data_IF_263853813124
#
_entry.id   IF_263853813124
#
_cell.length_a   1.000
_cell.length_b   1.000
_cell.length_c   1.000
_cell.angle_alpha   90.00
_cell.angle_beta   90.00
_cell.angle_gamma   90.00
#
_symmetry.space_group_name_H-M   'P 1'
#
loop_
_entity.id
_entity.type
_entity.pdbx_description
1 polymer ?
#
# COMPACT_ATOMS: atom_id res chain seq x y z
N UNK A 1 -20.75 10.74 -4.64
CA UNK A 1 -19.97 11.50 -3.90
C UNK A 1 -18.63 12.12 -3.67
N UNK A 2 -18.63 10.63 -2.75
CA UNK A 2 -16.82 10.26 -2.17
C UNK A 2 -15.74 10.52 -3.53
N UNK A 3 -16.14 10.17 -4.46
CA UNK A 3 -15.12 9.90 -5.73
C UNK A 3 -15.41 11.21 -6.52
N UNK A 4 -16.64 12.07 -6.69
CA UNK A 4 -16.27 12.97 -7.35
C UNK A 4 -15.84 14.43 -6.22
N UNK A 5 -16.25 14.02 -5.49
CA UNK A 5 -14.67 14.88 -3.90
C UNK A 5 -13.17 14.45 -4.27
N UNK A 6 -13.15 13.31 -4.20
CA UNK A 6 -11.61 12.79 -5.06
C UNK A 6 -11.24 13.31 -6.26
N UNK A 7 -11.82 12.89 -7.12
CA UNK A 7 -11.38 13.66 -8.67
C UNK A 7 -11.45 14.95 -8.47
N UNK A 8 -12.35 16.13 -7.76
CA UNK A 8 -11.69 17.73 -7.19
C UNK A 8 -10.48 17.65 -6.46
N UNK A 9 -9.92 16.96 -5.62
CA UNK A 9 -9.06 17.40 -5.05
C UNK A 9 -7.63 16.50 -5.99
N UNK A 10 -7.76 16.07 -6.53
CA UNK A 10 -7.28 15.55 -7.22
C UNK A 10 -6.64 16.49 -8.94
N UNK A 11 -7.56 17.28 -9.42
CA UNK A 11 -7.20 18.31 -9.90
C UNK A 11 -6.86 19.96 -9.50
N UNK A 12 -6.54 19.37 -8.19
CA UNK A 12 -6.49 21.10 -7.19
C UNK A 12 -5.36 21.53 -7.21
N UNK A 13 -4.39 22.64 -8.10
CA UNK A 13 -2.98 22.32 -7.74
C UNK A 13 -2.39 22.73 -6.25
N UNK A 14 -3.56 23.89 -6.03
CA UNK A 14 -2.99 24.30 -4.46
C UNK A 14 -3.28 22.96 -3.24
N UNK A 15 -4.25 22.44 -3.73
CA UNK A 15 -3.98 20.83 -2.59
C UNK A 15 -2.51 20.19 -2.49
N UNK A 16 -1.73 20.66 -1.27
CA UNK A 16 -0.70 19.76 -1.19
C UNK A 16 -0.02 20.49 0.13
N UNK A 17 0.12 18.93 0.99
CA UNK A 17 0.41 19.34 2.54
C UNK A 17 2.09 19.31 2.60
N UNK A 18 2.66 19.76 3.38
CA UNK A 18 3.93 19.97 3.95
C UNK A 18 3.81 18.74 4.58
N UNK A 19 4.96 18.20 4.59
CA UNK A 19 5.35 16.75 5.56
C UNK A 19 4.77 17.20 6.79
N UNK A 20 5.20 18.31 7.82
CA UNK A 20 5.05 18.92 8.63
C UNK A 20 3.15 18.24 9.20
N UNK A 21 2.44 19.28 8.18
CA UNK A 21 1.30 19.07 8.06
C UNK A 21 0.56 18.03 7.91
N UNK A 22 1.11 17.20 6.86
CA UNK A 22 0.75 15.96 7.16
C UNK A 22 0.85 14.88 8.51
N UNK A 23 2.14 15.28 9.39
CA UNK A 23 2.30 14.68 10.63
C UNK A 23 0.97 15.20 11.38
N UNK A 24 0.31 16.24 11.57
CA UNK A 24 0.02 17.02 11.90
C UNK A 24 -2.01 16.52 12.22
N UNK A 25 -2.31 15.92 10.50
CA UNK A 25 -3.43 15.98 10.58
C UNK A 25 -3.64 14.59 11.10
N UNK A 26 -2.52 13.57 10.76
CA UNK A 26 -2.50 11.85 11.03
C UNK A 26 -2.16 11.84 12.51
N UNK A 27 -1.62 12.64 13.54
CA UNK A 27 -1.90 12.90 15.02
C UNK A 27 -3.17 13.07 15.40
N UNK A 28 -4.02 14.07 15.01
CA UNK A 28 -5.55 14.29 15.17
C UNK A 28 -5.92 13.16 14.43
N UNK A 29 -6.15 12.72 13.86
CA UNK A 29 -7.05 11.43 13.14
C UNK A 29 -6.75 10.19 14.50
N UNK A 30 -5.55 10.21 15.31
CA UNK A 30 -5.25 9.24 15.82
C UNK A 30 -5.80 9.17 17.15
N UNK A 31 -5.78 10.64 17.67
CA UNK A 31 -6.79 11.20 18.72
C UNK A 31 -7.75 11.15 18.53
N UNK A 32 -8.80 11.12 17.52
CA UNK A 32 -9.85 11.10 17.57
C UNK A 32 -10.92 9.76 18.12
N UNK A 33 -10.09 8.47 18.09
CA UNK A 33 -10.39 6.98 18.19
C UNK A 33 -9.85 6.48 19.24
N UNK A 34 -10.35 5.74 19.86
CA UNK A 34 -9.16 4.49 20.61
C UNK A 34 -8.77 3.73 19.61
N UNK A 35 -7.30 3.15 20.03
CA UNK A 35 -6.53 1.84 18.58
C UNK A 35 -6.98 1.03 18.03
N UNK A 36 -8.01 0.29 18.79
CA UNK A 36 -8.87 -0.92 18.47
C UNK A 36 -9.57 -0.35 17.04
N UNK A 37 -10.12 0.90 17.12
CA UNK A 37 -11.00 1.62 15.62
C UNK A 37 -10.66 1.62 14.37
N UNK A 38 -8.69 2.17 15.20
CA UNK A 38 -7.71 2.13 14.03
C UNK A 38 -7.49 0.93 13.43
N UNK A 39 -6.94 0.29 14.05
CA UNK A 39 -7.04 -1.26 13.74
C UNK A 39 -7.94 -2.33 13.05
N UNK A 40 -9.82 -1.78 13.15
CA UNK A 40 -10.17 -2.28 12.57
C UNK A 40 -10.49 -1.51 11.25
N UNK A 41 -10.28 -0.31 11.40
CA UNK A 41 -10.53 0.85 9.81
C UNK A 41 -9.38 0.36 8.49
N UNK A 42 -8.28 -0.25 9.12
CA UNK A 42 -7.06 -0.73 8.76
C UNK A 42 -7.39 -1.93 8.14
N UNK A 43 -7.89 -2.86 8.63
CA UNK A 43 -8.78 -4.25 8.22
C UNK A 43 -9.29 -3.70 7.30
N UNK A 44 -10.53 -2.87 7.61
CA UNK A 44 -11.18 -2.74 6.43
C UNK A 44 -10.42 -1.85 5.08
N UNK A 45 -9.76 -1.49 5.01
CA UNK A 45 -9.31 -0.50 4.04
C UNK A 45 -8.07 -1.80 3.50
N UNK A 46 -7.44 -2.21 4.22
CA UNK A 46 -6.83 -3.81 3.35
C UNK A 46 -7.41 -4.34 2.20
N UNK A 47 -8.78 -4.53 2.93
CA UNK A 47 -9.92 -5.35 2.38
C UNK A 47 -10.74 -5.04 0.95
N UNK A 48 -10.76 -3.49 0.96
CA UNK A 48 -11.22 -2.95 -0.30
C UNK A 48 -10.21 -3.13 -1.53
N UNK A 49 -9.10 -2.91 -1.23
CA UNK A 49 -7.93 -3.18 -1.95
C UNK A 49 -7.73 -4.52 -2.88
N UNK A 50 -8.12 -5.60 -2.15
CA UNK A 50 -8.17 -6.44 -3.52
C UNK A 50 -9.73 -6.40 -4.12
N UNK A 51 -10.41 -5.59 -3.86
CA UNK A 51 -11.68 -5.45 -4.86
C UNK A 51 -11.30 -4.98 -6.12
N UNK A 52 -10.81 -3.96 -5.37
CA UNK A 52 -10.53 -2.66 -7.00
C UNK A 52 -9.55 -3.47 -7.93
N UNK A 53 -8.23 -3.98 -7.39
CA UNK A 53 -7.72 -4.78 -7.99
C UNK A 53 -8.51 -5.84 -8.80
N UNK A 54 -8.86 -7.31 -8.39
CA UNK A 54 -9.98 -7.49 -9.24
C UNK A 54 -11.09 -7.00 -10.24
N UNK A 55 -11.87 -5.60 -10.00
CA UNK A 55 -12.07 -5.03 -10.96
C UNK A 55 -11.19 -4.97 -12.13
N UNK A 56 -10.04 -4.39 -11.68
CA UNK A 56 -9.01 -4.19 -12.97
C UNK A 56 -8.40 -5.15 -13.69
N UNK A 57 -7.96 -6.66 -12.89
CA UNK A 57 -7.97 -7.71 -13.44
C UNK A 57 -9.23 -8.00 -14.80
N UNK A 58 -10.40 -7.87 -14.66
CA UNK A 58 -11.56 -8.23 -15.27
C UNK A 58 -11.59 -7.35 -16.06
N UNK A 59 -11.00 -6.30 -16.22
CA UNK A 59 -11.32 -4.90 -17.37
C UNK A 59 -12.37 -3.75 -16.78
N UNK A 60 -12.84 -4.28 -15.60
CA UNK A 60 -14.07 -3.16 -14.98
C UNK A 60 -13.42 -2.15 -14.10
N UNK A 61 -12.31 -2.17 -13.88
CA UNK A 61 -11.61 -1.57 -12.77
C UNK A 61 -11.45 0.12 -13.36
N UNK A 62 -11.20 1.16 -12.11
CA UNK A 62 -11.01 2.53 -13.03
C UNK A 62 -10.12 3.06 -12.28
N UNK A 63 -8.51 3.52 -12.97
CA UNK A 63 -7.57 4.00 -11.91
C UNK A 63 -7.64 4.74 -11.28
N UNK A 64 -8.58 5.53 -11.00
CA UNK A 64 -9.00 6.54 -10.18
C UNK A 64 -9.52 5.67 -8.67
N UNK A 65 -9.80 4.99 -8.58
CA UNK A 65 -10.72 4.72 -7.49
C UNK A 65 -9.59 3.84 -7.38
N UNK A 66 -9.06 2.88 -7.68
CA UNK A 66 -7.30 2.24 -7.58
C UNK A 66 -6.47 2.98 -7.04
N UNK A 67 -6.38 4.10 -7.48
CA UNK A 67 -5.64 5.34 -6.88
C UNK A 67 -6.19 5.69 -5.08
N UNK A 68 -7.40 6.08 -5.10
CA UNK A 68 -7.69 6.25 -3.91
C UNK A 68 -7.89 5.04 -2.68
N UNK A 69 -7.78 4.26 -3.01
CA UNK A 69 -7.70 2.59 -2.00
C UNK A 69 -6.55 2.56 -1.98
N UNK A 70 -5.50 2.72 -2.93
CA UNK A 70 -3.99 2.52 -2.16
C UNK A 70 -3.92 3.72 -1.53
N UNK A 71 -4.33 5.07 -1.69
CA UNK A 71 -3.69 6.09 -0.79
C UNK A 71 -4.40 5.37 0.81
N UNK A 72 -5.62 5.14 1.01
CA UNK A 72 -6.52 4.80 2.35
C UNK A 72 -5.31 3.80 2.75
N UNK A 73 -5.11 2.65 1.90
CA UNK A 73 -4.09 1.99 2.91
C UNK A 73 -3.10 2.72 3.55
N UNK A 74 -2.57 3.43 2.40
CA UNK A 74 -0.91 4.18 2.79
C UNK A 74 -1.26 4.50 4.67
N UNK A 75 -2.58 5.83 4.09
CA UNK A 75 -2.80 6.45 5.29
C UNK A 75 -3.17 5.68 6.75
N UNK A 76 -3.70 4.58 5.97
CA UNK A 76 -4.03 3.41 7.31
C UNK A 76 -2.63 2.60 8.05
N UNK A 77 -2.36 2.40 7.12
CA UNK A 77 -0.98 1.83 7.69
C UNK A 77 0.24 2.43 8.25
N UNK A 78 0.41 4.01 8.07
CA UNK A 78 0.97 5.03 9.11
C UNK A 78 -0.02 5.09 10.62
N UNK A 79 -0.80 5.64 10.50
CA UNK A 79 -1.78 5.49 11.40
C UNK A 79 -1.17 4.22 12.39
N UNK A 80 -1.31 3.03 11.73
CA UNK A 80 -0.94 1.75 12.70
C UNK A 80 0.63 2.04 13.48
N UNK A 81 1.41 2.66 12.15
CA UNK A 81 2.41 2.38 13.18
C UNK A 81 3.04 3.23 14.08
N UNK A 82 2.23 4.41 13.67
CA UNK A 82 2.19 5.02 15.66
C UNK A 82 1.56 4.52 16.01
N UNK A 83 0.12 4.01 16.09
CA UNK A 83 -0.57 3.61 17.10
C UNK A 83 -0.01 2.59 18.29
N UNK A 84 1.00 1.41 17.18
CA UNK A 84 1.91 0.33 17.67
C UNK A 84 3.33 0.55 17.66
N UNK A 85 3.61 1.94 18.01
CA UNK A 85 5.02 2.84 17.85
C UNK A 85 6.11 2.26 17.06
N UNK A 86 5.81 1.53 15.78
CA UNK A 86 6.65 1.28 15.40
C UNK A 86 7.38 2.33 14.16
N UNK A 87 8.79 2.47 14.59
CA UNK A 87 9.40 3.39 13.53
C UNK A 87 9.43 3.16 12.51
N UNK A 88 9.57 4.23 11.23
CA UNK A 88 10.16 4.32 9.86
C UNK A 88 11.17 3.45 9.48
N UNK A 89 12.24 3.83 10.94
CA UNK A 89 13.42 2.77 9.97
C UNK A 89 13.34 1.17 10.27
N UNK A 90 12.33 0.90 11.30
CA UNK A 90 12.30 -0.53 11.19
C UNK A 90 11.21 -0.92 10.16
N UNK A 91 10.66 -0.54 9.71
CA UNK A 91 9.23 -0.65 8.28
C UNK A 91 10.56 -0.42 7.04
N UNK A 92 11.41 0.20 6.80
CA UNK A 92 12.68 0.45 5.81
C UNK A 92 13.29 -0.56 5.90
N UNK A 93 14.19 -1.09 7.63
CA UNK A 93 14.71 -2.43 7.19
C UNK A 93 13.74 -3.81 7.06
N UNK A 94 12.49 -3.94 7.35
CA UNK A 94 11.77 -4.95 7.25
C UNK A 94 11.65 -5.43 5.87
N UNK A 95 11.29 -3.96 4.82
CA UNK A 95 11.58 -3.91 3.51
C UNK A 95 12.35 -4.56 3.24
N UNK A 96 13.58 -3.76 3.32
CA UNK A 96 15.24 -3.95 3.05
C UNK A 96 15.08 -5.82 3.05
N UNK A 97 15.17 -6.57 4.34
CA UNK A 97 15.08 -7.68 4.35
C UNK A 97 14.56 -8.62 3.42
N UNK A 98 13.16 -8.19 3.31
CA UNK A 98 11.76 -8.55 2.08
C UNK A 98 12.40 -8.67 0.92
N UNK A 99 12.68 -7.66 0.61
CA UNK A 99 13.68 -7.34 -0.63
C UNK A 99 14.71 -8.01 -1.07
N UNK A 100 15.49 -8.68 -0.48
CA UNK A 100 17.26 -9.29 -0.67
C UNK A 100 16.47 -10.75 -0.84
N UNK A 101 15.35 -11.39 0.50
CA UNK A 101 14.51 -12.46 -0.14
C UNK A 101 14.21 -12.33 -1.34
N UNK A 102 13.61 -11.81 -1.90
CA UNK A 102 12.67 -12.18 -2.50
C UNK A 102 13.65 -11.87 -4.05
N UNK A 103 14.92 -11.17 -3.98
CA UNK A 103 15.49 -11.48 -5.11
C UNK A 103 16.73 -12.37 -4.88
N UNK A 104 16.84 -13.21 -3.89
CA UNK A 104 17.34 -14.22 -3.81
C UNK A 104 16.21 -15.73 -4.49
N UNK A 105 15.72 -15.32 -4.20
CA UNK A 105 14.43 -16.47 -4.76
C UNK A 105 14.11 -15.99 -6.67
N UNK A 106 14.10 -14.62 -6.77
CA UNK A 106 14.45 -14.36 -8.04
C UNK A 106 15.41 -14.96 -9.11
N UNK A 107 16.86 -14.99 -8.57
CA UNK A 107 17.82 -15.37 -9.08
C UNK A 107 18.16 -17.35 -8.86
N UNK A 108 17.49 -17.69 -7.92
CA UNK A 108 17.30 -18.75 -7.45
C UNK A 108 16.19 -19.54 -8.75
N UNK A 109 15.26 -19.14 -9.26
CA UNK A 109 14.09 -19.50 -9.83
C UNK A 109 15.16 -19.30 -11.69
N UNK A 110 15.52 -17.67 -11.79
CA UNK A 110 16.27 -17.70 -13.06
C UNK A 110 16.71 -18.54 -13.07
N UNK A 111 17.95 -18.90 -12.01
CA UNK A 111 19.02 -20.15 -12.47
C UNK A 111 18.46 -20.91 -12.57
N UNK A 112 17.32 -21.64 -12.24
CA UNK A 112 16.95 -23.23 -12.36
C UNK A 112 16.27 -22.73 -13.57
N UNK A 113 15.24 -22.14 -14.25
CA UNK A 113 14.69 -22.10 -15.52
C UNK A 113 15.71 -22.48 -16.59
N UNK A 114 17.16 -21.43 -16.23
CA UNK A 114 18.34 -21.59 -17.09
C UNK A 114 18.60 -23.32 -17.39
N UNK A 115 18.70 -23.92 -16.47
CA UNK A 115 19.08 -25.40 -16.04
C UNK A 115 18.42 -26.51 -16.99
N UNK A 116 17.05 -25.85 -16.41
CA UNK A 116 16.03 -26.48 -17.16
C UNK A 116 15.75 -26.45 -18.80
N UNK A 117 16.01 -25.60 -19.30
CA UNK A 117 16.36 -24.86 -20.52
C UNK A 117 17.78 -25.87 -21.91
N UNK A 118 18.64 -26.08 -20.61
CA UNK A 118 20.20 -26.53 -21.12
C UNK A 118 19.55 -27.82 -21.18
N UNK A 119 18.68 -28.66 -20.32
CA UNK A 119 18.59 -29.67 -20.17
C UNK A 119 17.41 -30.46 -20.76
N UNK A 120 16.83 -29.71 -21.97
CA UNK A 120 15.28 -29.66 -22.48
C UNK A 120 14.14 -29.71 -21.45
N UNK A 121 14.09 -29.33 -20.57
CA UNK A 121 13.13 -30.08 -19.69
C UNK A 121 11.84 -28.56 -20.36
N UNK A 122 12.42 -27.61 -20.39
CA UNK A 122 11.44 -26.94 -20.73
C UNK A 122 11.35 -27.01 -22.20
N UNK A 123 10.02 -26.59 -23.14
CA UNK A 123 9.52 -26.69 -24.47
C UNK A 123 9.21 -25.11 -24.63
#
# INVERSE_FOLDING_TARGET
>A
MQQEAFLRGMNDPDLKYSEEERNEIVQHMIEDRAWRAHATKTMEECAELPVELSKNICGQGDRMHLLEEMADVYISLWIIQEVFDISTDDIDKAIDVKLKRNEFRHQSRKEQKRKDELEGRIF
#
